data_IF_953479293305
#
_entry.id   IF_953479293305
#
_cell.length_a   1.000
_cell.length_b   1.000
_cell.length_c   1.000
_cell.angle_alpha   90.00
_cell.angle_beta   90.00
_cell.angle_gamma   90.00
#
_symmetry.space_group_name_H-M   'P 1'
#
loop_
_entity.id
_entity.type
_entity.pdbx_description
1 polymer ?
#
# COMPACT_ATOMS: atom_id res chain seq x y z
N UNK A 1 -3.10 31.58 21.56
CA UNK A 1 -1.56 32.38 21.22
C UNK A 1 -0.80 31.83 21.77
N UNK A 2 -0.85 31.77 23.02
CA UNK A 2 0.39 31.27 24.14
C UNK A 2 1.08 30.30 23.43
N UNK A 3 0.58 29.22 23.34
CA UNK A 3 0.87 28.10 22.96
C UNK A 3 1.65 28.38 21.14
N UNK A 4 1.10 28.78 20.64
CA UNK A 4 1.49 29.49 19.30
C UNK A 4 2.58 30.21 19.41
N UNK A 5 3.14 31.08 20.16
CA UNK A 5 3.53 31.97 20.31
C UNK A 5 5.31 31.54 20.64
N UNK A 6 4.80 30.55 21.82
CA UNK A 6 6.10 29.43 22.36
C UNK A 6 6.76 28.12 21.40
N UNK A 7 5.66 28.17 20.40
CA UNK A 7 5.86 27.08 19.64
C UNK A 7 5.66 25.49 20.26
N UNK A 8 4.89 25.90 21.03
CA UNK A 8 4.72 24.19 21.60
C UNK A 8 3.52 23.53 20.90
N UNK A 9 3.05 24.94 19.77
CA UNK A 9 1.83 24.19 19.30
C UNK A 9 1.95 25.07 18.03
N UNK A 10 1.66 23.77 17.11
CA UNK A 10 1.49 24.25 16.02
C UNK A 10 0.16 23.77 14.86
N UNK A 11 -0.65 24.60 14.16
CA UNK A 11 -1.58 23.87 13.23
C UNK A 11 -0.99 23.19 12.09
N UNK A 12 -1.91 22.10 11.78
CA UNK A 12 -1.48 21.73 10.22
C UNK A 12 -2.12 22.39 8.91
N UNK A 13 -1.61 22.34 7.87
CA UNK A 13 -1.72 22.99 6.84
C UNK A 13 -3.33 23.22 6.33
N UNK A 14 -3.69 22.23 6.04
CA UNK A 14 -5.49 22.38 6.20
C UNK A 14 -5.90 23.41 7.36
N UNK A 15 -5.58 23.29 8.79
CA UNK A 15 -6.27 23.95 8.97
C UNK A 15 -6.00 25.74 9.06
N UNK A 16 -4.69 26.17 8.49
CA UNK A 16 -4.23 27.03 7.99
C UNK A 16 -5.16 27.63 7.05
N UNK A 17 -5.10 26.93 5.67
CA UNK A 17 -5.96 27.12 4.94
C UNK A 17 -7.66 27.43 4.80
N UNK A 18 -7.97 26.67 4.98
CA UNK A 18 -9.54 26.21 5.35
C UNK A 18 -10.05 26.53 6.58
N UNK A 19 -9.76 27.03 7.71
CA UNK A 19 -10.21 27.57 9.14
C UNK A 19 -11.14 29.01 8.52
N UNK A 20 -11.84 29.02 8.74
CA UNK A 20 -12.92 30.24 8.32
C UNK A 20 -13.85 30.30 7.23
N UNK A 21 -13.21 29.10 6.06
CA UNK A 21 -13.87 29.19 4.78
C UNK A 21 -15.47 28.28 5.22
N UNK A 22 -15.98 28.69 3.73
CA UNK A 22 -17.42 28.15 3.28
C UNK A 22 -17.46 26.59 3.89
N UNK A 23 -16.55 26.27 3.88
CA UNK A 23 -16.06 24.45 3.96
C UNK A 23 -14.74 24.00 4.80
N UNK A 24 -15.32 24.46 5.59
CA UNK A 24 -13.82 24.48 6.84
C UNK A 24 -13.34 22.63 7.30
N UNK A 25 -12.89 22.19 5.71
CA UNK A 25 -11.98 20.98 5.94
C UNK A 25 -10.85 21.04 6.48
N UNK A 26 -10.74 20.60 8.11
CA UNK A 26 -9.17 20.76 9.28
C UNK A 26 -8.11 19.78 8.70
N UNK A 27 -8.88 18.30 8.37
CA UNK A 27 -7.66 17.02 8.44
C UNK A 27 -6.69 16.72 7.82
N UNK A 28 -5.49 16.64 7.69
CA UNK A 28 -4.14 16.66 7.05
C UNK A 28 -4.05 15.12 6.27
N UNK A 29 -5.02 13.87 6.43
CA UNK A 29 -4.40 12.77 5.84
C UNK A 29 -5.90 11.89 5.96
N UNK A 30 -6.01 11.30 5.97
CA UNK A 30 -7.16 9.97 4.56
C UNK A 30 -6.69 8.80 4.83
N UNK A 31 -6.96 7.93 5.44
CA UNK A 31 -6.36 6.31 5.78
C UNK A 31 -7.66 5.88 4.97
N UNK A 32 -7.74 4.98 4.29
CA UNK A 32 -8.85 4.21 3.71
C UNK A 32 -7.83 2.48 3.17
N UNK A 33 -8.73 1.45 3.37
CA UNK A 33 -8.41 -0.25 3.38
C UNK A 33 -9.23 -0.23 2.25
N UNK A 34 -8.68 -0.65 0.54
CA UNK A 34 -9.14 -1.39 -0.81
C UNK A 34 -9.48 -2.39 -0.65
N UNK A 35 -11.11 -2.36 -1.21
CA UNK A 35 -11.61 -3.90 -1.10
C UNK A 35 -11.14 -5.11 -2.04
N UNK A 36 -11.38 -6.24 -2.16
CA UNK A 36 -11.12 -6.84 -3.11
C UNK A 36 -12.23 -6.57 -4.20
N UNK A 37 -12.87 -5.67 -4.54
CA UNK A 37 -13.84 -6.23 -5.50
C UNK A 37 -13.79 -4.70 -6.55
N UNK A 38 -14.07 -5.29 -7.70
CA UNK A 38 -13.59 -3.96 -8.86
C UNK A 38 -14.61 -2.40 -8.53
N UNK A 39 -15.64 -2.61 -7.59
CA UNK A 39 -16.38 -1.56 -7.99
C UNK A 39 -16.13 -0.74 -6.20
N UNK A 40 -15.29 -1.41 -5.44
CA UNK A 40 -14.70 -1.49 -4.19
C UNK A 40 -13.74 -0.38 -4.30
N UNK A 41 -12.47 -1.01 -5.28
CA UNK A 41 -11.16 -0.55 -5.97
C UNK A 41 -11.79 1.14 -6.66
N UNK A 42 -12.46 0.93 -7.48
CA UNK A 42 -13.05 2.22 -7.88
C UNK A 42 -13.45 3.40 -7.36
N UNK A 43 -14.54 2.99 -5.95
CA UNK A 43 -15.10 3.25 -5.27
C UNK A 43 -13.76 4.53 -4.46
N UNK A 44 -12.79 3.74 -3.61
CA UNK A 44 -11.81 3.97 -3.30
C UNK A 44 -11.20 5.44 -3.93
N UNK A 45 -10.94 4.78 -5.27
CA UNK A 45 -9.79 5.96 -6.31
C UNK A 45 -10.95 7.33 -6.17
N UNK A 46 -12.43 6.81 -6.93
CA UNK A 46 -12.98 8.03 -6.58
C UNK A 46 -13.45 9.24 -5.50
N UNK A 47 -12.93 8.48 -4.32
CA UNK A 47 -13.07 8.96 -3.05
C UNK A 47 -11.73 9.73 -2.53
N UNK A 48 -11.02 9.51 -3.27
CA UNK A 48 -9.42 9.69 -3.46
C UNK A 48 -9.14 10.64 -3.98
N UNK A 49 -9.99 11.06 -5.24
CA UNK A 49 -10.07 11.98 -5.70
C UNK A 49 -10.95 13.18 -5.61
N UNK A 50 -12.45 12.56 -4.57
CA UNK A 50 -12.50 14.03 -3.77
C UNK A 50 -11.87 14.68 -3.05
N UNK A 51 -11.27 13.99 -1.99
CA UNK A 51 -10.31 14.14 -1.12
C UNK A 51 -9.26 15.01 -1.45
N UNK A 52 -8.65 14.67 -2.46
CA UNK A 52 -7.52 15.79 -3.01
C UNK A 52 -7.78 16.60 -3.29
N UNK A 53 -9.53 16.69 -3.74
CA UNK A 53 -9.58 18.27 -3.93
C UNK A 53 -9.59 19.36 -3.02
N UNK A 54 -9.26 18.72 -1.53
CA UNK A 54 -9.29 19.64 -0.39
C UNK A 54 -8.15 19.37 0.30
N UNK A 55 -7.07 19.06 -0.41
CA UNK A 55 -5.64 18.89 -0.19
C UNK A 55 -5.05 18.58 0.90
N UNK A 56 -5.98 16.58 1.27
CA UNK A 56 -6.14 15.87 2.11
C UNK A 56 -4.92 14.89 1.98
N UNK A 57 -4.04 14.75 2.40
CA UNK A 57 -2.97 13.44 2.23
C UNK A 57 -3.72 11.91 2.02
N UNK A 58 -3.56 11.09 1.19
CA UNK A 58 -4.26 9.99 0.82
C UNK A 58 -2.97 9.02 1.64
N UNK A 59 -3.74 8.07 2.17
CA UNK A 59 -3.03 6.77 2.51
C UNK A 59 -4.00 5.63 2.05
N UNK A 60 -3.45 4.69 1.43
CA UNK A 60 -4.55 3.80 1.05
C UNK A 60 -3.34 1.79 1.06
N UNK A 61 -4.33 1.33 1.39
CA UNK A 61 -3.69 0.02 1.92
C UNK A 61 -4.58 -0.84 1.43
N UNK A 62 -3.91 -1.55 0.11
CA UNK A 62 -3.89 -2.13 -1.23
C UNK A 62 -3.82 -3.84 -0.48
N UNK A 63 -3.51 -4.16 0.41
CA UNK A 63 -2.82 -5.72 1.09
C UNK A 63 -4.21 -6.18 0.67
N UNK A 64 -5.69 -5.94 0.82
CA UNK A 64 -6.96 -6.75 0.63
C UNK A 64 -6.59 -7.34 -0.83
N UNK A 65 -6.65 -6.54 -2.03
CA UNK A 65 -6.48 -6.73 -3.21
C UNK A 65 -5.61 -8.03 -3.35
N UNK A 66 -6.57 -9.00 -3.94
CA UNK A 66 -5.50 -10.37 -4.99
C UNK A 66 -4.44 -9.94 -5.23
N UNK A 67 -3.47 -11.22 -5.28
CA UNK A 67 -2.56 -10.89 -6.48
C UNK A 67 -2.42 -11.33 -8.10
N UNK A 68 -1.28 -11.20 -8.31
CA UNK A 68 -0.87 -11.75 -9.41
C UNK A 68 -1.13 -13.47 -9.85
N UNK A 69 -1.79 -13.84 -10.91
CA UNK A 69 -2.28 -14.58 -10.72
C UNK A 69 -3.49 -15.57 -10.11
N UNK A 70 -4.10 -15.02 -9.20
CA UNK A 70 -5.27 -14.86 -8.78
C UNK A 70 -6.74 -15.65 -9.45
N UNK A 71 -7.48 -16.56 -9.42
CA UNK A 71 -8.90 -16.70 -9.98
C UNK A 71 -9.74 -15.45 -9.98
N UNK A 72 -10.51 -15.25 -10.47
CA UNK A 72 -11.50 -14.40 -10.50
C UNK A 72 -12.64 -15.16 -11.00
N UNK A 73 -13.12 -15.46 -9.85
CA UNK A 73 -14.53 -16.52 -9.76
C UNK A 73 -15.57 -15.94 -10.97
N UNK A 74 -15.79 -14.49 -11.32
CA UNK A 74 -17.00 -13.94 -12.59
C UNK A 74 -16.71 -13.96 -13.54
N UNK A 75 -15.68 -14.27 -14.36
CA UNK A 75 -15.37 -14.23 -15.32
C UNK A 75 -14.23 -15.67 -15.72
N UNK A 76 -13.78 -16.43 -14.87
CA UNK A 76 -13.08 -17.56 -14.97
C UNK A 76 -11.73 -16.75 -15.84
N UNK A 77 -11.13 -15.98 -15.33
CA UNK A 77 -10.02 -15.45 -15.54
C UNK A 77 -8.85 -15.23 -14.65
N UNK A 78 -7.70 -14.54 -14.60
CA UNK A 78 -7.03 -14.36 -13.54
C UNK A 78 -6.47 -13.07 -13.47
N UNK A 79 -5.91 -12.65 -12.02
CA UNK A 79 -5.84 -11.02 -11.80
C UNK A 79 -4.67 -10.78 -12.44
N UNK A 80 -4.65 -9.68 -12.42
CA UNK A 80 -3.40 -8.96 -12.89
C UNK A 80 -2.59 -8.23 -11.90
N UNK A 81 -3.24 -8.68 -10.30
CA UNK A 81 -2.62 -8.22 -9.42
C UNK A 81 -2.81 -6.73 -8.75
N UNK A 82 -1.83 -5.90 -7.98
CA UNK A 82 -2.35 -4.57 -7.50
C UNK A 82 -1.74 -3.64 -8.46
N UNK A 83 -1.05 -4.07 -9.18
CA UNK A 83 -0.24 -3.00 -10.10
C UNK A 83 -0.68 -2.06 -10.76
N UNK A 84 -1.71 -2.72 -11.72
CA UNK A 84 -2.26 -2.13 -12.55
C UNK A 84 -3.52 -0.95 -11.99
N UNK A 85 -3.86 -1.29 -11.01
CA UNK A 85 -4.82 -0.34 -9.97
C UNK A 85 -3.97 0.29 -9.25
N UNK A 86 -2.78 0.57 -9.02
CA UNK A 86 -2.02 1.45 -8.15
C UNK A 86 -1.39 2.51 -9.42
N UNK A 87 -1.43 2.04 -10.97
CA UNK A 87 -1.33 3.26 -11.75
C UNK A 87 -2.64 3.95 -12.17
N UNK A 88 -3.88 3.51 -12.16
CA UNK A 88 -5.17 4.58 -12.21
C UNK A 88 -5.20 5.20 -10.91
N UNK A 89 -4.64 4.78 -9.61
CA UNK A 89 -4.41 5.66 -8.59
C UNK A 89 -3.50 6.58 -8.89
N UNK A 90 -2.16 6.50 -8.96
CA UNK A 90 -1.27 7.54 -9.77
C UNK A 90 -1.52 8.28 -10.39
N UNK A 91 -2.03 7.61 -11.86
CA UNK A 91 -2.57 9.26 -12.90
C UNK A 91 -4.01 9.81 -12.22
N UNK A 92 -4.86 9.31 -10.93
CA UNK A 92 -6.09 10.00 -10.31
C UNK A 92 -5.00 10.98 -9.67
N UNK A 93 -3.96 10.98 -8.88
CA UNK A 93 -3.66 11.46 -8.38
C UNK A 93 -2.78 12.78 -8.57
N UNK A 94 -2.18 12.89 -10.12
CA UNK A 94 -1.72 13.79 -10.71
C UNK A 94 -2.87 14.44 -11.21
N UNK A 95 -4.12 14.28 -11.76
CA UNK A 95 -5.39 14.24 -12.34
C UNK A 95 -5.65 15.57 -11.49
N UNK A 96 -6.15 15.19 -10.43
CA UNK A 96 -6.87 16.05 -9.41
C UNK A 96 -5.77 16.47 -8.16
N UNK A 97 -5.74 17.82 -8.55
CA UNK A 97 -4.82 18.63 -7.53
C UNK A 97 -5.72 20.05 -6.74
N UNK A 98 -5.44 20.55 -5.76
CA UNK A 98 -6.05 21.45 -5.25
C UNK A 98 -6.25 22.66 -5.92
N UNK A 99 -6.93 23.16 -6.99
CA UNK A 99 -6.63 24.36 -7.74
C UNK A 99 -5.25 25.03 -7.96
N UNK A 100 -4.43 23.93 -8.70
CA UNK A 100 -2.83 24.68 -8.56
C UNK A 100 -2.12 24.57 -7.48
N UNK A 101 -2.54 25.07 -6.21
CA UNK A 101 -2.12 25.11 -5.01
C UNK A 101 -0.94 24.25 -4.05
N UNK A 102 -1.31 23.36 -4.01
CA UNK A 102 -0.84 21.50 -3.42
C UNK A 102 -1.62 20.55 -5.06
N UNK A 103 -0.44 20.15 -4.78
CA UNK A 103 0.03 18.69 -5.75
C UNK A 103 -1.12 17.50 -4.70
N UNK A 104 -1.83 16.83 -5.23
CA UNK A 104 -2.61 15.25 -4.90
C UNK A 104 -1.46 15.05 -4.51
N UNK A 105 -1.37 14.16 -3.18
CA UNK A 105 -0.31 13.17 -2.03
C UNK A 105 -1.29 11.84 -2.00
N UNK A 106 -0.47 10.85 -2.41
CA UNK A 106 -1.23 9.77 -2.78
C UNK A 106 0.32 8.78 -1.90
N UNK A 107 -0.03 7.97 -1.11
CA UNK A 107 0.56 6.69 -0.37
C UNK A 107 -0.63 5.43 -0.62
N UNK A 108 0.45 4.50 -0.72
CA UNK A 108 -0.31 3.15 -1.17
C UNK A 108 0.77 2.22 -0.38
N UNK A 109 0.12 1.98 0.30
CA UNK A 109 0.43 0.52 1.37
C UNK A 109 0.43 -0.60 1.03
N UNK A 110 1.10 -1.94 1.16
CA UNK A 110 1.43 -2.83 0.83
C UNK A 110 1.89 -3.94 1.83
N UNK A 111 1.37 -4.86 2.54
CA UNK A 111 2.32 -5.96 3.28
C UNK A 111 3.45 -6.43 2.65
N UNK A 112 4.28 -7.19 3.72
CA UNK A 112 5.62 -7.59 3.08
C UNK A 112 5.28 -8.95 2.52
N UNK A 113 4.45 -9.73 3.41
CA UNK A 113 3.85 -11.05 2.69
C UNK A 113 2.84 -11.18 1.46
N UNK A 114 2.72 -10.06 0.47
CA UNK A 114 1.59 -10.21 -0.39
C UNK A 114 2.44 -10.50 -1.31
N UNK A 115 1.48 -11.27 -2.19
CA UNK A 115 2.49 -11.89 -3.25
C UNK A 115 2.91 -11.43 -4.59
N UNK A 116 2.53 -9.72 -4.98
CA UNK A 116 2.71 -8.55 -5.45
C UNK A 116 4.07 -8.02 -5.06
N UNK A 117 4.61 -8.08 -3.58
CA UNK A 117 5.75 -7.18 -2.87
C UNK A 117 6.56 -6.68 -3.73
N UNK A 118 7.27 -8.00 -4.64
CA UNK A 118 8.54 -7.78 -5.97
C UNK A 118 8.40 -7.00 -6.80
N UNK A 119 7.06 -6.60 -7.24
CA UNK A 119 6.59 -5.63 -8.28
C UNK A 119 6.17 -4.19 -7.74
N UNK A 120 5.54 -4.58 -6.40
CA UNK A 120 5.13 -3.17 -5.66
C UNK A 120 6.65 -2.76 -5.13
N UNK A 121 7.79 -2.88 -4.77
CA UNK A 121 9.11 -2.24 -4.54
C UNK A 121 9.49 -1.96 -5.93
N UNK A 122 9.10 -1.88 -7.28
CA UNK A 122 10.06 -1.68 -8.39
C UNK A 122 8.90 -0.64 -8.66
N UNK A 123 7.62 -0.10 -8.37
CA UNK A 123 6.99 0.53 -8.92
C UNK A 123 7.22 1.59 -9.08
N UNK A 124 8.71 2.55 -8.52
CA UNK A 124 9.29 3.75 -8.86
C UNK A 124 10.47 3.73 -9.55
N UNK A 125 11.14 2.93 -9.88
CA UNK A 125 12.05 2.61 -10.35
C UNK A 125 11.95 3.26 -12.43
N UNK A 126 12.92 3.90 -12.24
CA UNK A 126 13.69 4.29 -13.56
C UNK A 126 13.26 3.90 -15.17
N UNK A 127 13.73 2.51 -14.75
CA UNK A 127 13.76 1.31 -15.48
C UNK A 127 12.48 0.30 -15.59
N UNK A 128 12.36 -0.52 -16.97
CA UNK A 128 11.03 -0.97 -17.37
C UNK A 128 10.19 -1.07 -18.30
N UNK A 129 8.60 -1.10 -18.18
CA UNK A 129 7.99 -1.12 -18.48
C UNK A 129 7.23 0.40 -17.10
N UNK A 130 7.19 1.20 -17.89
CA UNK A 130 6.26 2.81 -18.17
C UNK A 130 4.77 2.25 -17.61
N UNK A 131 4.01 1.29 -18.29
CA UNK A 131 2.71 0.90 -17.57
C UNK A 131 2.72 0.52 -16.47
N UNK A 132 3.66 0.02 -16.12
CA UNK A 132 3.82 -0.62 -14.49
C UNK A 132 4.71 0.15 -13.62
N UNK A 133 4.67 1.28 -13.78
CA UNK A 133 5.35 2.61 -12.79
C UNK A 133 4.57 3.49 -12.67
N UNK A 134 4.94 4.00 -11.26
CA UNK A 134 3.25 4.73 -10.58
C UNK A 134 4.97 5.88 -10.27
N UNK A 135 5.56 7.27 -10.66
CA UNK A 135 6.52 7.90 -10.32
C UNK A 135 5.72 8.61 -9.19
N UNK A 136 4.94 9.42 -9.57
CA UNK A 136 4.29 10.60 -8.47
C UNK A 136 3.30 10.12 -7.41
N UNK A 137 3.29 8.52 -6.89
CA UNK A 137 2.76 8.29 -5.87
C UNK A 137 3.59 7.58 -4.68
N UNK A 138 3.56 8.07 -3.61
CA UNK A 138 4.38 7.16 -2.86
C UNK A 138 4.28 5.93 -2.45
N UNK A 139 4.88 5.02 -1.71
CA UNK A 139 4.98 3.51 -1.23
C UNK A 139 5.52 3.47 -0.05
N UNK A 140 4.49 2.71 0.75
CA UNK A 140 4.83 1.93 2.11
C UNK A 140 5.15 0.79 2.29
N UNK A 141 5.71 0.21 2.96
CA UNK A 141 5.60 -0.99 3.09
C UNK A 141 4.88 -1.58 4.54
N UNK A 142 4.12 -2.08 5.07
CA UNK A 142 3.86 -3.04 6.60
C UNK A 142 4.61 -4.00 6.54
N UNK A 143 5.39 -4.12 7.71
CA UNK A 143 6.36 -5.10 8.30
C UNK A 143 6.12 -5.69 9.16
N UNK A 144 5.67 -7.03 9.00
CA UNK A 144 5.22 -7.50 10.95
C UNK A 144 6.83 -8.39 11.28
N UNK A 145 6.85 -8.20 12.90
CA UNK A 145 7.88 -8.34 13.65
C UNK A 145 8.63 -9.87 13.11
N UNK A 146 7.92 -10.88 12.53
CA UNK A 146 8.12 -12.43 12.36
C UNK A 146 9.06 -11.84 10.85
N UNK A 147 8.38 -10.87 9.74
CA UNK A 147 9.44 -10.58 8.84
C UNK A 147 11.01 -10.60 8.76
N UNK A 148 11.01 -9.21 10.01
CA UNK A 148 12.35 -8.89 10.50
C UNK A 148 13.15 -9.93 11.66
N UNK A 149 12.94 -11.05 12.09
CA UNK A 149 13.31 -12.13 12.80
C UNK A 149 13.83 -13.79 11.71
N UNK A 150 13.00 -13.41 10.27
CA UNK A 150 13.59 -14.24 9.17
C UNK A 150 14.52 -13.52 8.42
N UNK A 151 14.44 -11.98 8.49
CA UNK A 151 15.74 -12.00 7.57
C UNK A 151 16.91 -11.64 8.46
N UNK A 152 17.08 -11.72 9.89
CA UNK A 152 18.10 -11.37 10.99
C UNK A 152 18.42 -13.31 11.07
N UNK A 153 18.07 -14.25 10.82
CA UNK A 153 18.24 -15.69 11.10
C UNK A 153 18.18 -16.19 9.29
N UNK A 154 18.32 -15.13 8.16
CA UNK A 154 18.36 -15.68 7.17
C UNK A 154 17.40 -16.69 6.35
N UNK A 155 16.09 -16.78 7.16
CA UNK A 155 14.98 -17.88 6.31
C UNK A 155 14.92 -17.35 5.47
N UNK A 156 13.30 -18.02 4.80
CA UNK A 156 12.41 -18.11 4.15
C UNK A 156 11.47 -17.02 4.22
N UNK A 157 10.83 -16.54 3.50
CA UNK A 157 9.85 -16.28 3.61
C UNK A 157 8.56 -16.38 2.04
N UNK A 158 7.39 -16.82 2.53
CA UNK A 158 6.15 -17.21 2.10
C UNK A 158 5.39 -15.87 1.84
N UNK A 159 5.21 -15.50 0.38
CA UNK A 159 4.19 -14.87 -0.29
C UNK A 159 3.01 -15.10 -0.89
N UNK A 160 2.19 -14.84 -0.08
CA UNK A 160 0.19 -14.90 -0.15
C UNK A 160 -0.45 -13.89 -0.94
N UNK A 161 -1.64 -14.65 -1.80
CA UNK A 161 -2.03 -13.77 -2.36
C UNK A 161 -3.67 -13.79 -1.05
N UNK A 162 -3.83 -12.80 -0.99
CA UNK A 162 -4.89 -12.51 0.49
C UNK A 162 -6.19 -12.84 0.40
N UNK A 163 -6.43 -13.50 -0.65
CA UNK A 163 -7.65 -14.38 -0.84
C UNK A 163 -7.69 -16.14 -0.40
N UNK A 164 -6.18 -16.27 -0.31
CA UNK A 164 -6.19 -17.70 0.45
C UNK A 164 -5.14 -17.64 1.69
N UNK A 165 -5.11 -16.49 2.31
CA UNK A 165 -4.69 -16.12 3.69
C UNK A 165 -5.12 -14.62 4.28
N UNK A 166 -6.96 -14.51 4.08
CA UNK A 166 -7.37 -13.37 4.61
C UNK A 166 -7.34 -12.84 5.72
N UNK A 167 -7.29 -13.52 6.54
CA UNK A 167 -7.02 -13.05 8.24
C UNK A 167 -5.22 -12.31 8.40
N UNK A 168 -4.47 -12.85 7.62
CA UNK A 168 -3.29 -12.05 7.67
C UNK A 168 -3.23 -10.83 8.38
N UNK A 169 -4.16 -10.00 7.72
CA UNK A 169 -4.12 -8.37 7.41
C UNK A 169 -4.52 -7.88 8.49
N UNK A 170 -5.75 -8.70 9.42
CA UNK A 170 -6.42 -8.26 10.20
C UNK A 170 -5.09 -8.69 11.80
N UNK A 171 -3.78 -9.24 11.71
CA UNK A 171 -3.26 -9.40 12.73
C UNK A 171 -1.98 -9.11 12.71
N UNK A 172 -1.44 -9.23 14.11
CA UNK A 172 -0.08 -8.43 14.32
C UNK A 172 0.80 -9.19 15.86
N UNK A 173 2.11 -8.98 15.47
CA UNK A 173 2.58 -9.97 16.79
C UNK A 173 2.63 -11.22 17.01
N UNK A 174 2.43 -11.51 17.98
CA UNK A 174 2.37 -13.05 18.33
C UNK A 174 1.22 -13.81 17.42
N UNK A 175 0.02 -13.36 17.55
CA UNK A 175 -1.18 -14.02 16.40
C UNK A 175 -0.82 -14.13 15.16
N UNK A 176 -0.08 -13.16 14.46
CA UNK A 176 -0.11 -13.00 13.04
C UNK A 176 0.95 -13.97 13.02
N UNK A 177 2.32 -14.05 13.46
CA UNK A 177 3.49 -14.95 13.20
C UNK A 177 2.53 -16.92 13.56
N UNK A 178 1.69 -16.95 14.28
CA UNK A 178 1.28 -18.20 14.42
C UNK A 178 0.31 -18.64 13.26
N UNK A 179 -0.58 -17.76 12.73
CA UNK A 179 -1.17 -18.03 11.51
C UNK A 179 -0.52 -17.77 10.10
N UNK A 180 0.80 -17.22 10.36
CA UNK A 180 1.25 -16.77 9.33
C UNK A 180 1.74 -18.65 9.21
N UNK A 181 2.73 -18.71 10.11
CA UNK A 181 2.85 -20.02 9.83
C UNK A 181 1.96 -21.20 9.60
N UNK A 182 0.72 -21.23 9.93
CA UNK A 182 0.02 -22.16 9.83
C UNK A 182 -0.67 -22.04 8.69
N UNK A 183 -0.23 -20.67 7.80
CA UNK A 183 -0.39 -20.54 6.19
C UNK A 183 0.44 -21.36 5.33
N UNK A 184 1.74 -21.26 5.74
CA UNK A 184 3.30 -21.86 5.47
C UNK A 184 3.05 -23.50 5.11
N UNK A 185 2.47 -24.02 6.31
CA UNK A 185 2.41 -25.35 6.02
C UNK A 185 1.38 -25.47 5.47
N UNK A 186 0.08 -25.13 5.25
CA UNK A 186 -1.02 -25.29 3.95
C UNK A 186 0.00 -25.37 2.74
N UNK A 187 0.62 -24.36 2.74
CA UNK A 187 1.26 -24.26 1.16
C UNK A 187 2.22 -25.28 0.97
N UNK A 188 2.69 -25.87 1.67
CA UNK A 188 3.73 -26.54 1.61
C UNK A 188 2.98 -27.85 1.59
N UNK A 189 1.97 -28.39 1.81
CA UNK A 189 1.67 -29.36 1.76
C UNK A 189 0.35 -29.09 -0.24
N UNK A 190 0.46 -27.95 -0.43
CA UNK A 190 0.01 -27.87 -1.58
C UNK A 190 -1.58 -27.12 -1.84
N UNK A 191 -2.11 -26.83 -0.40
CA UNK A 191 -3.61 -26.80 0.10
C UNK A 191 -3.69 -25.25 -0.15
N UNK A 192 -2.71 -24.19 -1.09
CA UNK A 192 -2.32 -22.93 -1.12
C UNK A 192 -1.94 -23.00 -2.69
N UNK A 193 -2.57 -22.66 -3.48
CA UNK A 193 -1.87 -22.31 -5.34
C UNK A 193 -1.58 -21.34 -5.39
N UNK A 194 -1.43 -20.65 -5.08
CA UNK A 194 -1.21 -18.45 -4.96
C UNK A 194 0.07 -18.53 -4.19
N UNK A 195 1.17 -19.05 -3.79
CA UNK A 195 1.93 -18.76 -3.06
C UNK A 195 3.29 -18.81 -3.65
N UNK A 196 4.65 -18.19 -3.02
CA UNK A 196 5.72 -17.90 -4.03
C UNK A 196 6.86 -18.31 -2.49
N UNK A 197 7.75 -18.62 -2.31
CA UNK A 197 8.68 -19.02 -1.30
C UNK A 197 9.88 -18.16 -1.97
N UNK A 198 10.56 -16.88 -1.19
CA UNK A 198 11.28 -16.21 -1.85
C UNK A 198 12.33 -16.29 0.03
N UNK A 199 13.75 -15.56 -0.08
CA UNK A 199 14.67 -15.87 0.96
C UNK A 199 14.24 -14.10 1.60
N UNK A 200 13.82 -14.01 3.12
CA UNK A 200 13.33 -12.70 3.63
C UNK A 200 14.56 -11.87 2.90
N UNK A 201 15.90 -12.34 3.59
CA UNK A 201 16.95 -11.43 2.87
C UNK A 201 17.05 -10.40 1.57
N UNK A 202 16.62 -11.31 0.89
CA UNK A 202 16.47 -11.29 -0.24
C UNK A 202 15.23 -9.54 -0.67
N UNK A 203 14.53 -9.79 -0.73
CA UNK A 203 13.19 -8.70 0.17
C UNK A 203 14.16 -8.00 0.72
N UNK A 204 14.46 -8.03 2.00
CA UNK A 204 14.86 -7.02 2.27
C UNK A 204 15.76 -6.06 1.65
N UNK A 205 16.97 -6.92 0.97
CA UNK A 205 17.66 -5.97 0.06
C UNK A 205 17.09 -5.10 -1.07
N UNK A 206 16.22 -5.66 -1.83
CA UNK A 206 15.60 -4.80 -2.59
C UNK A 206 14.72 -3.78 -1.82
N UNK A 207 14.14 -3.73 -0.57
CA UNK A 207 13.52 -2.86 0.11
C UNK A 207 14.54 -1.69 0.11
N UNK A 208 15.60 -2.18 0.95
CA UNK A 208 16.68 -1.22 0.89
C UNK A 208 17.62 -0.30 -0.18
N UNK A 209 17.54 -1.53 -1.34
CA UNK A 209 18.11 -0.76 -2.59
C UNK A 209 16.90 0.49 -3.28
N UNK A 210 15.71 -0.14 -2.91
CA UNK A 210 14.30 0.74 -3.81
C UNK A 210 14.21 2.19 -2.95
N UNK A 211 14.79 2.21 -1.51
CA UNK A 211 14.67 3.10 -0.28
C UNK A 211 16.62 4.55 -1.29
N UNK A 212 17.34 3.50 -1.51
CA UNK A 212 18.42 4.46 -1.77
C UNK A 212 18.44 4.44 -2.96
N UNK A 213 17.81 4.03 -4.24
CA UNK A 213 17.64 4.48 -5.71
C UNK A 213 16.64 5.68 -5.32
N UNK A 214 15.41 5.36 -4.76
CA UNK A 214 14.27 6.26 -4.85
C UNK A 214 14.35 7.16 -3.94
N UNK A 215 13.98 6.74 -2.71
CA UNK A 215 13.65 7.47 -1.66
C UNK A 215 12.94 6.94 -1.10
N UNK A 216 12.11 5.46 -1.75
CA UNK A 216 10.91 5.21 -0.89
C UNK A 216 10.75 3.73 -1.04
N UNK A 217 10.33 3.18 -0.22
CA UNK A 217 10.03 1.56 0.53
C UNK A 217 9.56 1.25 -0.96
#
# INVERSE_FOLDING_TARGET
YNLLSSFDFMSSTPTLFNSGTLRPQLSSCYLTTVPDDLEGIFNAIKDDALLSKYAGGLGNDWTRVRGLGSRIKGTNGESQGVVPFLKVANDTAVAVNQGGKRKGAMCAYLESWHIDIEEFLDLRKNTGDERRRTHDMNTANWIPDLFMERVAEEKTWTLFSPEEAPELHDLYGKEFKEKYEFYEKKAQAGEIVNSKVVNATDIWRKMLGMLFETGHP
#
